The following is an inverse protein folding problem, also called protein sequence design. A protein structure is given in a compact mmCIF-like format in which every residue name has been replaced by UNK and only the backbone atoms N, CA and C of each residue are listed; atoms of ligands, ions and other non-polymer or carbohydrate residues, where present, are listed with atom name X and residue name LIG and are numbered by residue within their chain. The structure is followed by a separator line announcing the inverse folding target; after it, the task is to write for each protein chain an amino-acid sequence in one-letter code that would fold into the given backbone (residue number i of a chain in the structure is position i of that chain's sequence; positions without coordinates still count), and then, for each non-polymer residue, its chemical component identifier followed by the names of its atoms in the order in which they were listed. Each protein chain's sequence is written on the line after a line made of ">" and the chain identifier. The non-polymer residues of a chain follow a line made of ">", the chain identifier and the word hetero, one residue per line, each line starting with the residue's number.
data_IF_017740450663
#
_entry.id   IF_017740450663
#
_cell.length_a   1.000
_cell.length_b   1.000
_cell.length_c   1.000
_cell.angle_alpha   90.00
_cell.angle_beta   90.00
_cell.angle_gamma   90.00
#
_symmetry.space_group_name_H-M   'P 1'
#
loop_
_entity.id
_entity.type
_entity.pdbx_description
1 polymer ?
#
# COMPACT_ATOMS: atom_id res chain seq x y z
N UNK A 1 2.63 -4.85 18.68
CA UNK A 1 3.27 -5.28 16.93
C UNK A 1 1.83 -6.22 16.08
N UNK A 2 0.56 -6.29 16.41
CA UNK A 2 -0.42 -6.64 15.90
C UNK A 2 -1.40 -6.02 15.07
N UNK A 3 -0.33 -4.41 15.50
CA UNK A 3 -2.26 -3.42 14.67
C UNK A 3 -1.37 -3.27 12.73
N UNK A 4 -0.27 -3.82 12.64
CA UNK A 4 0.19 -3.61 11.62
C UNK A 4 -0.78 -4.71 10.37
N UNK A 5 -0.69 -6.02 11.19
CA UNK A 5 -1.82 -6.78 10.41
C UNK A 5 -3.22 -6.72 10.17
N UNK A 6 -3.27 -6.55 11.07
CA UNK A 6 -4.75 -6.11 11.48
C UNK A 6 -5.96 -4.88 10.78
N UNK A 7 -4.81 -3.86 10.62
CA UNK A 7 -4.97 -2.99 9.42
C UNK A 7 -4.88 -3.52 8.24
N UNK A 8 -3.97 -4.08 7.25
CA UNK A 8 -3.79 -5.06 6.22
C UNK A 8 -4.60 -5.99 5.99
N UNK A 9 -5.51 -6.58 6.85
CA UNK A 9 -6.06 -7.64 6.93
C UNK A 9 -8.04 -6.61 6.49
N UNK A 10 -7.93 -5.56 7.63
CA UNK A 10 -9.10 -5.08 7.23
C UNK A 10 -9.32 -4.49 5.99
N UNK A 11 -8.37 -3.69 4.95
CA UNK A 11 -7.92 -3.49 3.71
C UNK A 11 -8.10 -4.68 3.12
N UNK A 12 -7.54 -5.83 3.34
CA UNK A 12 -8.19 -7.10 1.92
C UNK A 12 -9.38 -7.56 2.12
N UNK A 13 -10.00 -7.07 3.30
CA UNK A 13 -11.61 -7.63 3.49
C UNK A 13 -12.78 -7.00 3.10
N UNK A 14 -12.39 -5.50 2.54
CA UNK A 14 -13.36 -5.18 2.10
C UNK A 14 -13.06 -4.75 1.24
N UNK A 15 -12.04 -5.43 0.51
CA UNK A 15 -12.01 -6.02 -1.42
C UNK A 15 -12.52 -7.80 -1.64
N UNK A 16 -12.41 -8.09 -0.45
CA UNK A 16 -12.91 -10.07 -0.66
C UNK A 16 -14.49 -9.82 -0.52
N UNK A 17 -14.94 -8.85 0.32
CA UNK A 17 -16.59 -9.02 0.90
C UNK A 17 -17.77 -7.94 0.25
N UNK A 18 -17.30 -8.25 -1.03
CA UNK A 18 -18.23 -8.08 -2.02
C UNK A 18 -19.25 -9.26 -2.22
N UNK A 19 -19.26 -10.54 -2.07
CA UNK A 19 -20.49 -11.01 -2.14
C UNK A 19 -21.26 -11.75 -1.04
N UNK A 20 -22.10 -11.50 -0.03
CA UNK A 20 -23.55 -11.75 0.54
C UNK A 20 -24.09 -10.70 1.66
N UNK A 21 -25.18 -10.23 1.40
CA UNK A 21 -26.48 -9.94 2.22
C UNK A 21 -26.05 -10.08 3.55
N UNK A 22 -26.48 -8.72 4.41
CA UNK A 22 -27.15 -8.73 5.02
C UNK A 22 -26.95 -8.99 6.76
N UNK A 23 -26.58 -8.09 7.50
CA UNK A 23 -27.45 -7.03 8.67
C UNK A 23 -26.45 -6.82 9.42
N UNK A 24 -26.91 -6.02 10.25
CA UNK A 24 -27.01 -5.66 11.98
C UNK A 24 -25.57 -4.64 12.23
N UNK A 25 -25.85 -3.75 12.50
CA UNK A 25 -25.32 -2.32 13.32
C UNK A 25 -24.17 -2.72 13.11
N UNK A 26 -23.32 -1.40 13.99
CA UNK A 26 -22.40 -0.61 14.54
C UNK A 26 -21.19 0.01 14.24
N UNK A 27 -21.10 0.69 12.76
CA UNK A 27 -20.01 1.08 12.21
C UNK A 27 -20.06 2.86 11.92
N UNK A 28 -20.97 3.62 12.92
CA UNK A 28 -21.55 4.93 12.66
C UNK A 28 -20.24 6.34 13.18
N UNK A 29 -19.28 5.84 13.48
CA UNK A 29 -17.88 6.71 14.02
C UNK A 29 -16.81 7.07 13.59
N UNK A 30 -16.39 6.43 12.51
CA UNK A 30 -15.14 7.25 11.53
C UNK A 30 -15.59 7.80 9.95
N UNK A 31 -16.79 8.35 9.76
CA UNK A 31 -17.04 9.08 8.60
C UNK A 31 -16.92 10.59 9.20
N UNK A 32 -15.74 11.64 9.20
CA UNK A 32 -15.86 12.65 9.82
C UNK A 32 -16.90 13.24 9.07
N UNK A 33 -17.19 14.47 9.50
CA UNK A 33 -18.26 15.62 9.15
C UNK A 33 -18.28 16.11 7.60
N UNK A 34 -16.49 16.52 7.85
CA UNK A 34 -15.98 16.78 6.12
C UNK A 34 -16.17 16.17 4.96
N UNK A 35 -16.35 14.85 5.19
CA UNK A 35 -16.68 13.89 4.31
C UNK A 35 -18.01 14.03 3.98
N UNK A 36 -19.29 13.93 5.28
CA UNK A 36 -20.25 13.98 4.62
C UNK A 36 -21.03 15.18 3.93
N UNK A 37 -20.41 16.55 4.20
CA UNK A 37 -20.54 17.80 3.56
C UNK A 37 -19.95 17.22 2.04
N UNK A 38 -19.01 16.65 1.81
CA UNK A 38 -18.59 16.97 0.29
C UNK A 38 -19.11 15.70 -0.09
N UNK A 39 -19.83 14.85 0.06
CA UNK A 39 -20.48 13.80 -0.51
C UNK A 39 -22.58 14.48 -0.43
N UNK A 40 -22.62 15.06 0.31
CA UNK A 40 -24.09 15.94 0.41
C UNK A 40 -23.60 16.65 -1.18
N UNK A 41 -22.50 17.40 -0.93
CA UNK A 41 -22.65 18.37 -2.22
C UNK A 41 -22.60 17.55 -3.71
N UNK A 42 -22.11 16.35 -3.38
CA UNK A 42 -22.11 15.56 -4.92
C UNK A 42 -23.30 15.07 -5.34
N UNK A 43 -23.74 14.49 -3.90
CA UNK A 43 -25.76 14.02 -4.36
C UNK A 43 -26.54 15.60 -4.93
N UNK A 44 -26.54 16.81 -4.87
CA UNK A 44 -27.01 18.01 -5.20
C UNK A 44 -26.52 17.78 -6.42
N UNK A 45 -25.27 17.80 -6.69
CA UNK A 45 -24.18 18.20 -8.26
C UNK A 45 -25.44 17.08 -9.28
N UNK A 46 -25.23 16.05 -8.42
CA UNK A 46 -25.89 14.50 -9.97
C UNK A 46 -27.22 15.12 -10.04
N UNK A 47 -28.09 15.60 -8.54
CA UNK A 47 -29.73 15.87 -8.73
C UNK A 47 -30.24 16.83 -9.40
N UNK A 48 -29.32 18.79 -9.27
CA UNK A 48 -29.85 19.70 -9.70
C UNK A 48 -29.17 19.28 -11.23
N UNK A 49 -29.97 19.41 -12.32
CA UNK A 49 -29.87 19.40 -13.33
C UNK A 49 -29.37 20.84 -14.00
N UNK A 50 -28.58 20.83 -14.43
CA UNK A 50 -27.99 22.14 -15.74
C UNK A 50 -28.74 23.57 -15.08
N UNK A 51 -27.87 24.33 -14.51
CA UNK A 51 -28.18 25.86 -14.78
C UNK A 51 -26.73 26.97 -14.47
N UNK A 52 -26.06 27.31 -15.57
CA UNK A 52 -25.26 28.51 -15.35
C UNK A 52 -23.27 28.72 -15.21
N UNK A 53 -22.75 29.17 -15.79
CA UNK A 53 -21.69 28.66 -15.89
C UNK A 53 -20.99 30.35 -15.00
N UNK A 54 -19.71 29.96 -14.27
CA UNK A 54 -18.84 30.55 -14.06
C UNK A 54 -17.39 29.93 -13.95
N UNK A 55 -16.57 29.62 -14.87
CA UNK A 55 -15.19 29.09 -14.93
C UNK A 55 -14.27 29.33 -13.92
N UNK A 56 -13.80 29.18 -12.91
CA UNK A 56 -13.07 29.88 -12.15
C UNK A 56 -12.10 28.64 -11.61
N UNK A 57 -12.01 26.88 -11.59
CA UNK A 57 -11.09 26.42 -11.04
C UNK A 57 -10.12 25.97 -12.13
N UNK A 58 -9.96 25.86 -13.50
CA UNK A 58 -9.03 24.75 -14.10
C UNK A 58 -7.41 25.75 -13.40
N UNK A 59 -7.29 27.12 -12.94
CA UNK A 59 -5.65 26.73 -12.32
C UNK A 59 -5.53 26.48 -10.73
N UNK A 60 -6.59 25.92 -10.17
CA UNK A 60 -6.07 25.72 -8.78
C UNK A 60 -6.26 24.47 -9.04
N UNK A 61 -7.36 23.66 -10.05
CA UNK A 61 -7.16 22.30 -10.09
C UNK A 61 -5.71 21.36 -10.11
N UNK A 62 -4.74 22.09 -11.26
CA UNK A 62 -3.94 21.67 -11.67
C UNK A 62 -2.51 22.07 -10.70
N UNK A 63 -2.43 22.71 -9.44
CA UNK A 63 -1.70 22.99 -8.76
C UNK A 63 -2.17 21.91 -7.72
N UNK A 64 -3.59 21.69 -7.50
CA UNK A 64 -3.30 20.37 -6.65
C UNK A 64 -3.29 19.46 -6.94
N UNK A 65 -3.53 19.20 -7.71
CA UNK A 65 -2.65 17.50 -8.58
C UNK A 65 -1.48 17.75 -8.87
N UNK A 66 -1.10 18.85 -8.74
CA UNK A 66 1.01 18.70 -9.07
C UNK A 66 1.40 18.23 -7.49
N UNK A 67 1.04 18.59 -6.73
CA UNK A 67 1.10 18.55 -5.24
C UNK A 67 0.51 16.78 -4.78
N UNK A 68 -0.46 16.63 -5.17
CA UNK A 68 -0.47 15.10 -4.81
C UNK A 68 -0.28 14.09 -5.64
N UNK A 69 0.62 14.01 -6.80
CA UNK A 69 1.50 13.53 -7.39
C UNK A 69 2.89 13.60 -7.05
N UNK A 70 3.55 14.63 -6.50
CA UNK A 70 4.73 14.81 -5.97
C UNK A 70 4.52 13.72 -4.17
N UNK A 71 3.60 14.44 -3.49
CA UNK A 71 3.13 13.74 -2.89
C UNK A 71 3.39 12.11 -2.58
N UNK A 72 2.82 11.17 -3.43
CA UNK A 72 2.76 10.12 -3.99
C UNK A 72 3.93 9.02 -4.57
N UNK A 73 4.88 10.48 -5.69
CA UNK A 73 5.69 10.12 -5.72
C UNK A 73 6.87 9.54 -4.58
N UNK A 74 6.82 10.06 -3.64
CA UNK A 74 8.03 10.53 -2.67
C UNK A 74 7.56 9.17 -1.50
N UNK A 75 5.95 8.75 -1.16
CA UNK A 75 5.87 8.31 -0.41
C UNK A 75 6.46 6.71 -1.27
N UNK A 76 6.16 6.65 -2.63
CA UNK A 76 6.66 4.99 -3.61
C UNK A 76 7.91 5.50 -2.70
N UNK A 77 8.74 6.40 -3.08
CA UNK A 77 10.49 6.28 -2.69
C UNK A 77 10.37 5.87 -1.27
N UNK A 78 9.71 6.53 -0.38
CA UNK A 78 10.12 5.91 1.13
C UNK A 78 9.69 4.49 0.93
N UNK A 79 8.69 4.20 0.54
CA UNK A 79 8.28 2.57 0.04
C UNK A 79 9.65 1.77 0.05
N UNK A 80 9.88 1.93 -1.53
CA UNK A 80 11.43 1.38 -1.92
C UNK A 80 12.30 1.18 -0.86
N UNK A 81 12.43 2.64 0.30
CA UNK A 81 14.18 2.82 0.66
C UNK A 81 13.53 1.75 2.07
N UNK A 82 12.61 1.45 2.52
CA UNK A 82 12.02 0.42 3.38
C UNK A 82 12.29 -1.23 2.76
N UNK A 83 11.58 -0.98 1.87
CA UNK A 83 11.88 -2.63 0.81
C UNK A 83 13.57 -2.76 0.69
N UNK A 84 14.59 -2.14 0.50
CA UNK A 84 16.00 -2.44 0.25
C UNK A 84 16.34 -2.51 1.78
N UNK A 85 15.74 -1.79 2.90
CA UNK A 85 16.40 -1.85 4.31
C UNK A 85 15.79 -3.42 4.50
N UNK A 86 14.68 -3.77 4.34
CA UNK A 86 14.47 -5.11 4.51
C UNK A 86 15.38 -6.30 4.00
N UNK A 87 16.11 -6.04 3.09
CA UNK A 87 16.57 -7.04 2.13
C UNK A 87 17.99 -6.52 2.85
N UNK A 88 18.25 -6.09 3.92
CA UNK A 88 19.89 -5.42 4.38
C UNK A 88 20.64 -4.88 3.58
N UNK A 89 20.21 -3.95 2.02
CA UNK A 89 21.16 -3.00 1.03
C UNK A 89 20.78 -1.93 1.36
N UNK A 90 21.78 -1.32 0.58
CA UNK A 90 21.72 -0.10 0.31
C UNK A 90 20.66 0.76 -0.63
N UNK A 91 19.94 1.83 -0.31
CA UNK A 91 19.09 2.31 -1.33
C UNK A 91 19.97 2.37 -2.38
N UNK A 92 19.78 2.28 -3.93
CA UNK A 92 20.32 2.05 -5.13
C UNK A 92 21.35 1.02 -5.37
N UNK A 93 21.37 0.42 -4.63
CA UNK A 93 22.21 -0.74 -5.01
C UNK A 93 21.75 -1.26 -6.35
N UNK A 94 22.67 -2.03 -7.54
CA UNK A 94 22.69 -2.63 -8.43
C UNK A 94 21.51 -4.08 -7.93
N UNK A 95 20.33 -4.37 -8.98
CA UNK A 95 19.69 -5.53 -8.60
C UNK A 95 20.30 -6.91 -9.22
N UNK A 96 21.29 -7.19 -9.09
CA UNK A 96 22.32 -8.27 -8.78
C UNK A 96 22.68 -8.10 -7.43
N UNK A 97 22.68 -7.12 -6.69
CA UNK A 97 23.20 -7.18 -5.09
C UNK A 97 21.94 -7.36 -4.75
N UNK A 98 20.89 -7.10 -4.57
CA UNK A 98 19.63 -7.27 -4.22
C UNK A 98 19.74 -8.72 -4.33
N UNK A 99 20.00 -9.85 -5.38
CA UNK A 99 19.26 -10.44 -5.74
C UNK A 99 20.33 -11.34 -4.98
N UNK A 100 21.70 -11.24 -4.74
CA UNK A 100 22.31 -11.84 -3.77
C UNK A 100 22.48 -11.84 -2.49
N UNK A 101 21.67 -10.71 -1.78
CA UNK A 101 21.19 -10.56 -0.44
C UNK A 101 19.90 -11.35 -0.32
N UNK A 102 19.15 -10.99 -1.18
CA UNK A 102 17.74 -11.96 -0.99
C UNK A 102 18.09 -13.88 -1.02
N UNK A 103 18.70 -14.24 -1.48
CA UNK A 103 19.55 -15.74 -1.69
C UNK A 103 20.23 -15.87 -0.29
N UNK A 104 21.05 -14.58 0.20
CA UNK A 104 21.65 -15.03 1.82
C UNK A 104 20.65 -15.33 2.97
N UNK A 105 20.07 -14.44 2.92
CA UNK A 105 18.52 -13.84 3.85
C UNK A 105 17.72 -15.75 3.98
N UNK A 106 17.08 -15.49 2.92
CA UNK A 106 16.36 -17.08 2.50
C UNK A 106 17.14 -18.27 2.98
N UNK A 107 18.88 -18.86 2.59
CA UNK A 107 19.14 -19.24 3.48
C UNK A 107 19.62 -19.26 5.20
N UNK A 108 19.17 -18.10 5.50
CA UNK A 108 19.47 -18.10 7.02
C UNK A 108 18.29 -18.42 7.79
N UNK A 109 16.94 -17.89 7.01
CA UNK A 109 15.47 -17.61 7.82
C UNK A 109 14.86 -18.69 6.92
N UNK A 110 15.31 -19.83 6.20
CA UNK A 110 14.14 -20.40 6.08
C UNK A 110 13.68 -21.97 6.74
N UNK A 111 12.05 -21.78 6.53
CA UNK A 111 11.51 -22.62 7.60
C UNK A 111 11.80 -24.17 7.97
N UNK A 112 12.67 -24.60 7.03
CA UNK A 112 13.03 -25.90 7.17
C UNK A 112 14.00 -26.37 8.24
N UNK A 113 14.74 -25.11 8.17
CA UNK A 113 15.70 -25.17 9.45
C UNK A 113 15.33 -24.98 10.81
N UNK A 114 14.26 -24.51 10.86
CA UNK A 114 13.10 -23.96 12.44
C UNK A 114 12.01 -24.91 12.22
N UNK A 115 12.20 -26.58 11.75
CA UNK A 115 11.21 -27.41 11.88
C UNK A 115 10.90 -27.70 13.12
N UNK A 116 11.98 -27.85 13.78
CA UNK A 116 11.96 -28.22 15.30
C UNK A 116 11.50 -27.18 16.23
N UNK A 117 11.28 -26.59 16.14
CA UNK A 117 10.74 -25.08 17.02
C UNK A 117 9.81 -24.33 16.45
N UNK A 118 8.70 -24.82 16.76
CA UNK A 118 7.03 -23.91 16.13
C UNK A 118 6.90 -22.27 16.11
N UNK A 119 7.43 -21.78 17.36
CA UNK A 119 7.36 -20.84 17.24
C UNK A 119 8.22 -19.91 16.21
N UNK A 120 9.69 -20.50 16.29
CA UNK A 120 10.95 -20.47 15.11
C UNK A 120 10.50 -20.20 14.16
N UNK A 121 9.85 -21.34 13.75
CA UNK A 121 9.47 -21.40 12.35
C UNK A 121 8.17 -20.90 11.60
N UNK A 122 7.21 -20.01 12.51
CA UNK A 122 6.10 -19.39 12.54
C UNK A 122 7.00 -18.00 11.71
N UNK A 123 7.84 -17.41 12.64
CA UNK A 123 9.12 -16.37 12.80
C UNK A 123 9.77 -16.43 11.21
N UNK A 124 10.00 -17.42 10.76
CA UNK A 124 11.10 -18.12 10.07
C UNK A 124 10.19 -17.59 8.42
N UNK A 125 8.91 -18.42 8.80
CA UNK A 125 7.82 -18.24 7.57
C UNK A 125 7.34 -16.64 7.49
N UNK A 126 7.14 -15.38 8.32
CA UNK A 126 6.65 -14.15 8.41
C UNK A 126 7.89 -13.43 7.30
N UNK A 127 9.32 -13.99 8.15
CA UNK A 127 10.21 -13.23 7.73
C UNK A 127 10.90 -13.43 6.11
N UNK A 128 10.55 -14.77 5.35
CA UNK A 128 10.82 -15.30 4.62
C UNK A 128 9.78 -14.25 3.84
N UNK A 129 8.31 -14.07 4.01
CA UNK A 129 7.31 -13.83 3.23
C UNK A 129 7.48 -12.23 3.13
N UNK A 130 8.37 -11.81 4.20
CA UNK A 130 8.63 -10.18 4.09
C UNK A 130 9.54 -9.99 2.94
N UNK A 131 10.65 -10.96 3.18
CA UNK A 131 12.16 -10.77 2.38
C UNK A 131 11.41 -11.03 0.33
N UNK A 132 10.73 -12.00 0.59
CA UNK A 132 9.93 -12.01 -0.72
C UNK A 132 9.26 -10.91 -1.56
N UNK A 133 8.43 -10.30 -0.75
CA UNK A 133 7.31 -9.38 -1.23
C UNK A 133 8.40 -8.25 -0.96
N UNK A 134 9.35 -7.82 -0.38
CA UNK A 134 10.33 -7.16 -0.57
C UNK A 134 11.05 -6.85 -2.29
N UNK A 135 11.19 -8.03 -2.53
CA UNK A 135 12.25 -8.30 -3.46
C UNK A 135 11.31 -8.32 -4.76
N UNK A 136 10.42 -8.43 -5.01
CA UNK A 136 8.93 -8.79 -5.72
C UNK A 136 9.35 -7.22 -5.96
N UNK A 137 8.59 -6.08 -5.17
CA UNK A 137 8.25 -4.41 -5.22
C UNK A 137 9.19 -3.86 -5.48
N UNK A 138 10.66 -4.26 -6.08
CA UNK A 138 11.74 -3.84 -6.00
C UNK A 138 12.54 -3.89 -7.57
N UNK A 139 12.08 -5.08 -8.22
CA UNK A 139 12.46 -5.98 -8.78
C UNK A 139 11.00 -5.12 -10.75
N UNK A 140 9.96 -5.12 -9.70
CA UNK A 140 8.80 -4.31 -10.72
C UNK A 140 8.88 -2.72 -10.64
N UNK A 141 10.11 -2.50 -9.84
CA UNK A 141 10.15 -0.86 -9.91
C UNK A 141 11.37 -1.08 -10.98
N UNK A 142 12.30 -1.45 -11.05
CA UNK A 142 13.54 -1.51 -11.54
C UNK A 142 13.26 -2.14 -13.18
N UNK A 143 12.10 -3.08 -13.25
CA UNK A 143 11.41 -3.39 -14.73
C UNK A 143 10.89 -2.35 -15.18
N UNK A 144 9.93 -1.44 -14.58
CA UNK A 144 9.24 -0.30 -14.82
C UNK A 144 10.29 0.73 -15.17
N UNK A 145 11.46 1.13 -14.28
CA UNK A 145 12.23 1.88 -14.34
C UNK A 145 13.05 1.98 -15.74
N UNK A 146 13.27 0.55 -16.27
CA UNK A 146 14.10 -0.01 -17.67
C UNK A 146 12.77 0.33 -18.58
N UNK A 147 11.55 0.82 -18.17
CA UNK A 147 10.80 0.61 -19.73
C UNK A 147 10.61 1.93 -20.02
N UNK A 148 10.60 2.96 -19.49
CA UNK A 148 10.39 4.59 -19.61
C UNK A 148 11.60 5.20 -20.32
#
# INVERSE_FOLDING_TARGET
>A
MSDFFDRLGSIFKSIFTEDEKQTGEGSRRYFNDDMQDAWDELEDYLNEGKADQKPRTKRAETSQKADVNQLRRRARQEALKQDYANLKVPFGASFQVVKDSYKKLLRQYHPDKHASDPAKQKLATEITQKINQSYQKIRDFEENRNSA
#
